data_IF_161826560819
#
_entry.id   IF_161826560819
#
_cell.length_a   1.000
_cell.length_b   1.000
_cell.length_c   1.000
_cell.angle_alpha   90.00
_cell.angle_beta   90.00
_cell.angle_gamma   90.00
#
_symmetry.space_group_name_H-M   'P 1'
#
loop_
_entity.id
_entity.type
_entity.pdbx_description
1 polymer ?
#
# COMPACT_ATOMS: atom_id res chain seq x y z
N UNK A 1 -7.62 -26.04 1.38
CA UNK A 1 -6.01 -25.57 1.11
C UNK A 1 -6.23 -24.00 0.48
N UNK A 2 -5.49 -23.35 0.99
CA UNK A 2 -5.80 -21.89 0.56
C UNK A 2 -4.14 -21.71 -0.45
N UNK A 3 -4.30 -20.92 -1.34
CA UNK A 3 -3.14 -20.97 -2.55
C UNK A 3 -2.27 -19.90 -1.55
N UNK A 4 -1.05 -20.34 -1.54
CA UNK A 4 0.51 -19.83 -1.34
C UNK A 4 0.65 -18.61 -1.60
N UNK A 5 1.19 -17.83 -0.76
CA UNK A 5 1.53 -15.90 -1.02
C UNK A 5 2.70 -16.41 -1.92
N UNK A 6 2.51 -15.20 -3.18
CA UNK A 6 4.42 -15.73 -4.37
C UNK A 6 4.94 -14.92 -3.89
N UNK A 7 4.53 -14.03 -2.54
CA UNK A 7 5.98 -13.05 -1.82
C UNK A 7 6.51 -14.24 -1.00
N UNK A 8 5.98 -14.83 -0.52
CA UNK A 8 6.94 -16.49 0.28
C UNK A 8 7.28 -17.20 -0.72
N UNK A 9 6.61 -17.67 -1.49
CA UNK A 9 7.21 -18.79 -2.65
C UNK A 9 8.46 -18.34 -3.25
N UNK A 10 8.15 -16.85 -3.60
CA UNK A 10 9.54 -16.19 -4.31
C UNK A 10 10.88 -15.79 -3.48
N UNK A 11 10.91 -15.74 -1.70
CA UNK A 11 11.75 -15.90 -0.67
C UNK A 11 12.16 -17.61 -0.57
N UNK A 12 11.30 -18.45 -0.65
CA UNK A 12 11.95 -19.49 -0.71
C UNK A 12 12.67 -20.10 -2.22
N UNK A 13 12.20 -19.50 -3.06
CA UNK A 13 13.39 -20.21 -4.09
C UNK A 13 14.63 -19.02 -4.28
N UNK A 14 14.42 -17.81 -3.45
CA UNK A 14 15.55 -17.08 -3.40
C UNK A 14 16.71 -18.15 -2.45
N UNK A 15 16.08 -18.15 -1.41
CA UNK A 15 16.68 -18.89 -0.13
C UNK A 15 17.30 -20.62 -0.60
N UNK A 16 16.86 -21.17 -1.56
CA UNK A 16 17.28 -22.00 -2.07
C UNK A 16 18.28 -22.02 -3.02
N UNK A 17 18.30 -20.76 -3.64
CA UNK A 17 19.33 -20.79 -4.63
C UNK A 17 20.34 -20.27 -4.01
N UNK A 18 20.25 -19.66 -3.07
CA UNK A 18 21.86 -18.96 -2.43
C UNK A 18 22.47 -20.41 -1.41
N UNK A 19 21.69 -21.32 -0.78
CA UNK A 19 21.91 -22.42 -0.55
C UNK A 19 23.08 -23.54 -1.01
N UNK A 20 24.10 -23.95 -0.59
CA UNK A 20 25.01 -24.92 -1.21
C UNK A 20 24.42 -26.23 -1.27
N UNK A 21 23.61 -26.58 -0.23
CA UNK A 21 23.40 -27.48 0.15
C UNK A 21 22.74 -28.22 -0.79
N UNK A 22 22.86 -29.69 -1.07
CA UNK A 22 21.94 -30.92 -2.18
C UNK A 22 20.55 -30.80 -2.11
N UNK A 23 20.90 -31.06 -0.40
CA UNK A 23 19.23 -31.38 -0.08
C UNK A 23 19.07 -30.41 1.29
N UNK A 24 17.50 -30.43 0.93
CA UNK A 24 17.51 -28.88 1.97
C UNK A 24 15.56 -29.33 2.18
N UNK A 25 15.85 -29.84 4.00
CA UNK A 25 14.55 -30.12 4.34
C UNK A 25 13.87 -29.14 4.86
N UNK A 26 12.40 -29.30 5.47
CA UNK A 26 11.75 -27.84 5.98
C UNK A 26 12.24 -27.32 7.56
N UNK A 27 12.41 -27.92 7.99
CA UNK A 27 13.81 -27.35 8.92
C UNK A 27 14.83 -26.41 8.59
N UNK A 28 15.39 -26.86 7.98
CA UNK A 28 16.83 -26.11 6.70
C UNK A 28 15.86 -25.07 6.47
N UNK A 29 15.01 -25.21 5.63
CA UNK A 29 14.39 -23.88 4.72
C UNK A 29 13.60 -22.75 5.95
N UNK A 30 13.14 -23.37 6.57
CA UNK A 30 12.28 -22.52 8.35
C UNK A 30 13.49 -21.88 8.31
N UNK A 31 14.96 -22.55 8.99
CA UNK A 31 16.28 -21.41 9.42
C UNK A 31 16.74 -20.41 8.53
N UNK A 32 16.52 -20.80 7.05
CA UNK A 32 16.81 -19.79 5.87
C UNK A 32 15.92 -18.55 6.00
N UNK A 33 14.54 -18.73 5.74
CA UNK A 33 13.54 -17.98 5.92
C UNK A 33 13.44 -17.52 6.92
N UNK A 34 13.39 -17.71 8.08
CA UNK A 34 12.78 -16.86 9.35
C UNK A 34 11.78 -17.00 9.65
N UNK A 35 11.01 -18.42 9.38
CA UNK A 35 9.28 -18.77 9.30
C UNK A 35 9.45 -19.70 9.75
N UNK A 36 8.75 -20.32 10.66
CA UNK A 36 8.31 -21.55 11.38
C UNK A 36 8.15 -22.75 10.66
N UNK A 37 8.25 -23.73 11.15
CA UNK A 37 8.16 -25.02 9.84
C UNK A 37 6.67 -25.44 9.25
N UNK A 38 5.63 -25.26 10.59
CA UNK A 38 4.68 -25.28 10.30
C UNK A 38 3.93 -24.72 9.62
N UNK A 39 3.84 -23.45 9.68
CA UNK A 39 3.55 -22.44 8.77
C UNK A 39 3.86 -22.55 7.10
N UNK A 40 5.42 -22.42 7.31
CA UNK A 40 6.15 -23.49 6.04
C UNK A 40 5.54 -24.39 5.27
N UNK A 41 5.18 -25.60 6.41
CA UNK A 41 4.82 -26.77 5.71
C UNK A 41 3.21 -26.82 5.26
N UNK A 42 2.63 -25.57 6.01
CA UNK A 42 1.19 -25.13 5.55
C UNK A 42 1.28 -24.87 4.16
N UNK A 43 1.53 -24.01 3.89
CA UNK A 43 2.17 -22.98 2.31
C UNK A 43 2.48 -24.44 1.36
N UNK A 44 3.53 -25.17 1.73
CA UNK A 44 4.02 -25.09 0.90
C UNK A 44 3.41 -27.28 0.88
N UNK A 45 2.59 -27.45 0.93
CA UNK A 45 1.83 -28.66 1.53
C UNK A 45 0.62 -28.73 0.21
N UNK A 46 0.48 -26.72 -0.43
CA UNK A 46 -0.06 -26.76 -2.14
C UNK A 46 0.55 -27.28 -2.88
N UNK A 47 1.83 -27.84 -3.03
CA UNK A 47 2.60 -28.31 -3.52
C UNK A 47 2.69 -29.94 -4.00
N UNK A 48 3.39 -30.15 -2.38
CA UNK A 48 3.23 -31.74 -2.20
C UNK A 48 2.79 -31.60 -0.59
N UNK A 49 1.73 -32.52 -0.75
CA UNK A 49 0.50 -32.71 0.45
C UNK A 49 1.87 -33.85 1.87
N UNK A 50 2.66 -33.94 1.49
CA UNK A 50 3.59 -35.29 2.19
C UNK A 50 4.53 -34.28 3.01
N UNK A 51 4.56 -32.95 2.77
CA UNK A 51 6.15 -32.31 3.41
C UNK A 51 5.61 -32.18 4.87
N UNK A 52 4.15 -32.13 4.99
CA UNK A 52 3.87 -32.08 6.89
C UNK A 52 4.33 -33.35 7.51
N UNK A 53 4.34 -34.62 6.60
CA UNK A 53 4.18 -36.25 7.29
C UNK A 53 5.45 -36.56 7.03
N UNK A 54 6.42 -36.31 6.23
CA UNK A 54 7.81 -36.83 6.05
C UNK A 54 8.78 -35.72 6.11
N UNK A 55 9.82 -35.70 7.14
CA UNK A 55 10.33 -34.03 7.42
C UNK A 55 11.65 -34.38 6.74
N UNK A 56 11.48 -35.77 5.87
CA UNK A 56 13.28 -36.65 4.92
C UNK A 56 12.51 -36.01 3.19
N UNK A 57 11.76 -35.02 3.32
CA UNK A 57 11.12 -34.70 1.53
C UNK A 57 12.26 -33.70 1.32
N UNK A 58 13.10 -33.77 0.39
CA UNK A 58 13.91 -32.95 -0.30
C UNK A 58 13.68 -31.74 -1.28
N UNK A 59 12.88 -30.49 -0.57
CA UNK A 59 12.33 -29.07 -0.91
C UNK A 59 12.94 -29.01 -2.28
N UNK A 60 14.19 -28.73 -2.80
CA UNK A 60 14.87 -28.51 -3.75
C UNK A 60 14.17 -29.18 -5.08
N UNK A 61 13.49 -30.65 -5.14
CA UNK A 61 13.13 -31.41 -6.23
C UNK A 61 12.02 -30.46 -6.06
N UNK A 62 11.08 -29.55 -5.40
CA UNK A 62 9.84 -29.11 -6.14
C UNK A 62 9.94 -27.63 -6.58
N UNK A 63 11.15 -27.24 -7.38
CA UNK A 63 11.70 -25.74 -6.84
C UNK A 63 11.13 -25.18 -8.82
N UNK A 64 11.10 -25.77 -9.85
CA UNK A 64 10.47 -26.21 -10.95
C UNK A 64 8.79 -25.49 -10.52
N UNK A 65 8.29 -26.46 -9.83
CA UNK A 65 6.66 -26.35 -9.65
C UNK A 65 6.63 -24.73 -8.98
N UNK A 66 7.64 -24.31 -7.90
CA UNK A 66 7.59 -23.05 -7.59
C UNK A 66 8.20 -21.74 -8.74
N UNK A 67 8.42 -22.23 -9.35
CA UNK A 67 8.84 -21.33 -10.90
C UNK A 67 7.76 -20.91 -10.86
N UNK A 68 6.85 -22.23 -11.65
CA UNK A 68 5.58 -22.21 -12.65
C UNK A 68 4.58 -21.46 -11.72
N UNK A 69 4.85 -21.84 -10.71
CA UNK A 69 3.64 -20.90 -9.67
C UNK A 69 3.91 -19.40 -9.49
N UNK A 70 5.18 -19.09 -9.76
CA UNK A 70 5.02 -17.39 -9.51
C UNK A 70 5.03 -16.90 -11.25
N UNK A 71 4.89 -17.58 -12.12
CA UNK A 71 4.54 -16.83 -13.60
C UNK A 71 3.53 -17.54 -13.70
N UNK A 72 1.96 -18.28 -13.31
CA UNK A 72 0.89 -17.97 -13.40
C UNK A 72 -0.15 -17.36 -13.26
N UNK A 73 -0.41 -16.00 -14.57
CA UNK A 73 -1.26 -14.78 -13.47
C UNK A 73 -2.08 -15.14 -12.37
N UNK A 74 -1.64 -14.34 -11.49
CA UNK A 74 -3.10 -14.66 -10.25
C UNK A 74 -4.46 -14.40 -10.73
N UNK A 75 -5.69 -15.20 -10.87
CA UNK A 75 -7.06 -14.73 -11.38
C UNK A 75 -6.97 -13.34 -11.59
N UNK A 76 -7.42 -12.63 -12.73
CA UNK A 76 -7.97 -11.04 -12.69
C UNK A 76 -8.94 -10.72 -12.25
N UNK A 77 -9.95 -11.65 -11.42
CA UNK A 77 -10.79 -11.63 -10.58
C UNK A 77 -10.46 -11.03 -9.16
N UNK A 78 -9.76 -11.17 -8.53
CA UNK A 78 -9.11 -10.37 -7.27
C UNK A 78 -8.21 -8.75 -8.01
N UNK A 79 -8.87 -7.99 -9.35
CA UNK A 79 -9.27 -6.91 -8.96
C UNK A 79 -8.74 -6.30 -7.75
N UNK A 80 -7.57 -5.64 -7.26
CA UNK A 80 -7.40 -5.04 -6.08
C UNK A 80 -8.35 -4.12 -6.11
N UNK A 81 -9.33 -3.99 -4.54
CA UNK A 81 -10.23 -3.09 -5.02
C UNK A 81 -9.41 -1.90 -4.72
N UNK A 82 -9.81 -0.91 -5.81
CA UNK A 82 -9.46 0.32 -5.92
C UNK A 82 -9.55 0.91 -4.67
N UNK A 83 -8.52 0.93 -4.01
CA UNK A 83 -8.06 1.91 -2.94
C UNK A 83 -8.40 3.01 -3.20
N UNK A 84 -10.28 4.04 -3.22
CA UNK A 84 -10.40 5.13 -3.54
C UNK A 84 -9.22 6.19 -2.90
N UNK A 85 -8.17 6.34 -3.37
CA UNK A 85 -7.37 7.54 -2.81
C UNK A 85 -8.59 9.01 -2.59
N UNK A 86 -8.46 9.10 -1.57
CA UNK A 86 -9.40 10.34 -1.24
C UNK A 86 -8.87 10.96 -2.36
N UNK A 87 -9.77 12.06 -3.09
CA UNK A 87 -9.15 13.50 -3.50
C UNK A 87 -8.34 13.90 -2.93
N UNK A 88 -7.01 14.18 -3.34
CA UNK A 88 -6.10 14.95 -2.59
C UNK A 88 -6.38 16.32 -3.82
N UNK A 89 -6.12 17.28 -2.51
CA UNK A 89 -6.04 18.78 -2.74
C UNK A 89 -4.87 18.78 -3.99
N UNK A 90 -4.97 19.16 -4.89
CA UNK A 90 -3.61 19.59 -6.07
C UNK A 90 -2.66 20.54 -5.35
N UNK A 91 -1.64 20.65 -5.35
CA UNK A 91 -0.71 22.09 -5.03
C UNK A 91 -0.80 23.13 -6.32
N UNK A 92 -1.43 22.90 -7.32
CA UNK A 92 -2.03 23.95 -8.06
C UNK A 92 -3.29 24.65 -7.92
N UNK A 93 -4.17 23.71 -7.83
CA UNK A 93 -5.53 24.28 -6.69
C UNK A 93 -5.45 25.45 -6.00
N UNK A 94 -3.97 24.72 -4.88
CA UNK A 94 -3.74 26.18 -3.51
C UNK A 94 -3.00 26.79 -4.13
N UNK A 95 -2.73 27.34 -5.47
CA UNK A 95 -2.28 28.29 -6.05
C UNK A 95 -2.92 29.57 -6.60
N UNK A 96 -3.98 28.90 -6.77
CA UNK A 96 -5.15 30.03 -7.54
C UNK A 96 -5.93 30.71 -6.65
N UNK A 97 -5.81 30.21 -5.57
CA UNK A 97 -6.30 31.12 -4.35
C UNK A 97 -5.45 31.55 -3.39
N UNK A 98 -5.19 33.06 -3.27
CA UNK A 98 -4.13 33.85 -2.67
C UNK A 98 -4.31 33.71 -0.89
N UNK A 99 -5.48 33.51 -0.20
CA UNK A 99 -6.15 33.73 0.85
C UNK A 99 -7.18 32.96 1.65
N UNK A 100 -7.31 32.33 2.53
CA UNK A 100 -8.73 32.04 2.60
C UNK A 100 -10.44 32.90 2.17
N UNK A 101 -9.88 34.34 2.23
CA UNK A 101 -10.86 35.57 1.77
C UNK A 101 -10.97 35.26 0.41
N UNK A 102 -10.09 35.37 -0.38
CA UNK A 102 -10.39 35.10 -1.82
C UNK A 102 -10.96 33.68 -2.41
N UNK A 103 -10.63 32.58 -1.46
CA UNK A 103 -11.85 31.52 -1.76
C UNK A 103 -13.09 32.14 -2.00
N UNK A 104 -13.47 32.65 -0.38
CA UNK A 104 -14.80 32.82 -0.15
C UNK A 104 -15.52 33.54 -0.82
N UNK A 105 -14.61 34.70 -1.67
CA UNK A 105 -15.37 35.37 -2.63
C UNK A 105 -15.33 35.24 -4.13
N UNK A 106 -14.67 33.60 -4.42
CA UNK A 106 -14.63 33.22 -5.70
C UNK A 106 -15.66 32.33 -5.77
N UNK A 107 -15.90 31.33 -4.89
CA UNK A 107 -16.43 30.31 -4.60
C UNK A 107 -18.08 30.33 -4.05
N UNK A 108 -18.11 31.34 -3.07
CA UNK A 108 -18.89 31.42 -2.30
C UNK A 108 -19.91 33.00 -2.23
N UNK A 109 -19.43 33.71 -2.98
CA UNK A 109 -20.07 34.99 -3.04
C UNK A 109 -20.90 35.12 -4.52
N UNK A 110 -21.99 35.54 -4.54
CA UNK A 110 -22.88 35.63 -5.67
C UNK A 110 -22.21 37.44 -6.47
N UNK A 111 -22.80 37.31 -7.24
CA UNK A 111 -22.61 38.50 -8.41
C UNK A 111 -22.72 40.12 -7.55
N UNK A 112 -23.81 39.81 -6.68
CA UNK A 112 -23.92 41.38 -5.79
C UNK A 112 -22.38 41.46 -4.66
N UNK A 113 -22.11 40.18 -4.67
CA UNK A 113 -20.69 40.60 -3.10
C UNK A 113 -21.50 39.67 -1.79
N UNK A 114 -22.65 39.35 -1.92
CA UNK A 114 -23.00 38.99 -0.83
C UNK A 114 -23.05 37.01 -0.94
N UNK A 115 -22.12 36.54 0.14
CA UNK A 115 -22.08 35.66 0.13
C UNK A 115 -23.71 34.49 0.52
N UNK A 116 -23.60 33.58 -0.56
CA UNK A 116 -24.62 33.11 -0.91
C UNK A 116 -25.03 31.67 -0.33
N UNK A 117 -26.20 31.69 0.67
CA UNK A 117 -26.42 30.40 1.93
C UNK A 117 -26.80 29.31 1.17
N UNK A 118 -26.82 29.73 -0.01
CA UNK A 118 -27.99 28.10 -0.61
C UNK A 118 -26.76 26.92 -1.04
N UNK A 119 -25.26 27.89 -1.38
CA UNK A 119 -24.23 27.02 -2.33
C UNK A 119 -23.84 26.21 -0.62
N UNK A 120 -23.77 24.65 -1.32
CA UNK A 120 -23.17 23.51 -0.10
C UNK A 120 -21.60 23.40 -1.03
N UNK A 121 -20.78 23.68 -0.08
CA UNK A 121 -19.62 23.02 0.21
C UNK A 121 -19.33 21.23 -0.31
N UNK A 122 -18.39 20.95 -1.25
CA UNK A 122 -17.88 19.90 -1.58
C UNK A 122 -17.05 19.27 -0.05
N UNK A 123 -17.18 17.69 -0.03
CA UNK A 123 -15.66 17.16 0.85
C UNK A 123 -14.48 17.97 0.44
N UNK A 124 -14.28 18.25 -0.84
CA UNK A 124 -13.36 18.48 -1.47
C UNK A 124 -12.98 19.96 -1.59
N UNK A 125 -13.86 20.53 -1.10
CA UNK A 125 -13.78 22.75 -0.63
C UNK A 125 -13.84 22.91 0.56
N UNK A 126 -13.99 21.65 1.32
CA UNK A 126 -13.81 21.71 2.71
C UNK A 126 -11.79 21.64 3.29
N UNK A 127 -11.70 20.59 2.35
CA UNK A 127 -9.98 20.30 2.76
C UNK A 127 -9.48 21.70 2.11
N UNK A 128 -9.84 22.11 1.50
CA UNK A 128 -8.77 22.89 0.66
C UNK A 128 -8.86 24.03 1.60
N UNK A 129 -10.35 24.82 1.56
CA UNK A 129 -10.36 25.98 2.87
C UNK A 129 -9.07 25.41 4.25
N UNK A 130 -9.11 24.25 4.84
CA UNK A 130 -8.72 23.58 5.65
C UNK A 130 -7.03 24.18 5.26
N UNK A 131 -6.18 23.59 3.92
CA UNK A 131 -5.04 23.59 4.10
C UNK A 131 -4.75 25.21 3.43
N UNK A 132 -5.67 26.10 3.38
CA UNK A 132 -5.49 27.47 2.86
C UNK A 132 -5.45 28.44 4.15
N UNK A 133 -6.49 27.97 5.02
CA UNK A 133 -6.28 28.36 6.31
C UNK A 133 -4.67 28.34 7.06
N UNK A 134 -4.29 27.14 7.25
CA UNK A 134 -3.32 26.65 7.88
C UNK A 134 -1.94 27.18 6.95
N UNK A 135 -2.16 27.71 5.79
CA UNK A 135 -0.98 28.43 5.22
C UNK A 135 -0.96 30.26 5.34
N UNK A 136 -2.02 30.48 5.69
CA UNK A 136 -2.59 31.93 6.10
C UNK A 136 -1.89 31.93 7.66
N UNK A 137 -2.52 31.13 8.62
CA UNK A 137 -1.84 30.98 10.25
C UNK A 137 -0.12 30.58 9.96
N UNK A 138 0.30 29.86 9.26
CA UNK A 138 1.79 30.19 9.36
C UNK A 138 2.40 31.24 8.73
N UNK A 139 1.81 32.14 7.63
CA UNK A 139 2.12 33.28 7.56
C UNK A 139 1.89 34.46 8.49
N UNK A 140 0.66 34.36 9.24
CA UNK A 140 0.91 35.22 10.31
C UNK A 140 1.70 34.85 11.66
N UNK A 141 2.10 33.66 11.90
CA UNK A 141 3.31 33.11 12.99
C UNK A 141 4.64 33.68 12.19
N UNK A 142 4.81 33.73 11.09
CA UNK A 142 6.06 34.19 10.77
C UNK A 142 6.43 35.66 10.58
N UNK A 143 5.14 36.34 10.54
CA UNK A 143 5.29 37.81 10.59
C UNK A 143 5.23 38.37 12.32
N UNK A 144 4.48 37.65 12.72
CA UNK A 144 4.87 38.05 13.91
C UNK A 144 6.28 37.53 14.82
N UNK A 145 7.13 36.74 14.49
CA UNK A 145 8.07 36.20 14.42
C UNK A 145 9.23 37.35 14.55
N UNK A 146 8.91 38.37 13.34
CA UNK A 146 9.44 39.35 12.72
C UNK A 146 9.47 40.28 13.34
N UNK A 147 8.78 40.77 13.77
CA UNK A 147 8.11 41.97 14.54
C UNK A 147 8.77 42.05 15.97
N UNK A 148 9.23 41.01 16.50
CA UNK A 148 10.35 40.89 17.65
C UNK A 148 11.77 41.09 17.29
#
# INVERSE_FOLDING_TARGET
MGKPSKTLIRRVISALAGTRKKVVYLDDLSNLIGVYPDILGQELCYFNPLIRLDPTINIRDMSEDFREYILTPLDPEKKRAKVNRKDGVSSEELKSYSSTLDFVSKKLTNFAGLVDRSLSLSDHDLRLLIKLAERDRKRLKSKAAKAK
#
